data_IF_486964678074
#
_entry.id   IF_486964678074
#
_cell.length_a   1.000
_cell.length_b   1.000
_cell.length_c   1.000
_cell.angle_alpha   90.00
_cell.angle_beta   90.00
_cell.angle_gamma   90.00
#
_symmetry.space_group_name_H-M   'P 1'
#
loop_
_entity.id
_entity.type
_entity.pdbx_description
1 polymer ?
#
# COMPACT_ATOMS: atom_id res chain seq x y z
N UNK A 1 0.51 11.12 -0.10
CA UNK A 1 -0.43 9.86 -1.19
C UNK A 1 0.68 8.93 -1.54
N UNK A 2 1.03 7.74 -0.54
CA UNK A 2 2.47 7.13 -0.06
C UNK A 2 1.97 5.77 -1.64
N UNK A 3 2.93 5.54 -2.35
CA UNK A 3 3.03 4.38 -3.07
C UNK A 3 3.77 3.35 -2.80
N UNK A 4 3.27 1.94 -2.84
CA UNK A 4 4.11 0.46 -2.34
C UNK A 4 4.61 -0.51 -3.60
N UNK A 5 5.32 -1.42 -3.59
CA UNK A 5 5.34 -2.28 -4.44
C UNK A 5 4.53 -3.27 -3.61
N UNK A 6 3.93 -4.55 -4.74
CA UNK A 6 2.97 -5.67 -3.84
C UNK A 6 3.81 -6.79 -3.13
N UNK A 7 5.19 -6.57 -3.16
CA UNK A 7 6.05 -7.06 -2.10
C UNK A 7 6.26 -6.60 -0.98
N UNK A 8 5.73 -5.20 -0.93
CA UNK A 8 6.90 -5.07 -0.05
C UNK A 8 5.16 -4.46 0.65
N UNK A 9 4.02 -4.36 0.63
CA UNK A 9 2.56 -4.89 0.68
C UNK A 9 2.69 -6.29 1.62
N UNK A 10 2.96 -7.05 0.89
CA UNK A 10 3.21 -8.55 1.60
C UNK A 10 3.95 -8.58 2.85
N UNK A 11 5.15 -7.81 2.92
CA UNK A 11 6.53 -7.70 3.55
C UNK A 11 5.96 -7.13 4.67
N UNK A 12 5.03 -6.28 5.09
CA UNK A 12 4.49 -4.98 5.94
C UNK A 12 3.41 -4.63 6.42
N UNK A 13 2.70 -6.20 6.02
CA UNK A 13 0.91 -6.05 5.66
C UNK A 13 0.34 -5.61 7.41
N UNK A 14 0.50 -5.62 8.49
CA UNK A 14 0.18 -5.05 9.62
C UNK A 14 0.44 -3.64 10.01
N UNK A 15 1.49 -3.11 9.83
CA UNK A 15 2.00 -1.64 9.33
C UNK A 15 1.21 -0.51 8.74
N UNK A 16 0.94 -1.27 7.21
CA UNK A 16 -0.03 -0.85 6.53
C UNK A 16 -1.18 -1.10 6.62
N UNK A 17 -1.65 -1.76 7.00
CA UNK A 17 -3.20 -2.07 8.06
C UNK A 17 -3.33 -0.26 9.18
N UNK A 18 -2.54 -0.54 9.58
CA UNK A 18 -2.38 0.55 10.93
C UNK A 18 -2.29 2.13 10.35
N UNK A 19 -1.10 2.02 9.46
CA UNK A 19 -1.54 3.41 8.13
C UNK A 19 -3.11 3.93 7.61
N UNK A 20 -3.65 2.73 7.20
CA UNK A 20 -5.19 3.16 6.78
C UNK A 20 -5.87 2.90 7.65
N UNK A 21 -6.06 2.63 8.63
CA UNK A 21 -6.84 3.14 9.88
C UNK A 21 -6.57 4.38 10.44
N UNK A 22 -5.39 4.73 9.82
CA UNK A 22 -5.70 6.44 10.47
C UNK A 22 -5.49 7.72 9.12
N UNK A 23 -6.10 6.22 8.16
CA UNK A 23 -6.88 7.17 7.36
C UNK A 23 -5.85 7.93 6.01
N UNK A 24 -4.94 7.00 5.83
CA UNK A 24 -3.45 6.79 4.68
C UNK A 24 -4.16 6.50 3.94
N UNK A 25 -3.97 6.69 2.57
CA UNK A 25 -4.18 6.37 1.03
C UNK A 25 -3.07 5.78 0.41
N UNK A 26 -2.95 4.31 0.24
CA UNK A 26 -1.41 4.01 0.13
C UNK A 26 -1.83 3.55 -1.70
N UNK A 27 -1.32 3.04 -2.75
CA UNK A 27 -1.02 3.26 -4.20
C UNK A 27 -0.49 1.66 -4.00
N UNK A 28 -1.22 1.05 -4.61
CA UNK A 28 -0.26 -0.58 -4.79
C UNK A 28 0.41 -0.70 -6.16
N UNK A 29 1.82 -0.77 -6.27
CA UNK A 29 2.07 -1.01 -7.79
C UNK A 29 2.69 -2.61 -8.13
N UNK A 30 2.43 -2.79 -9.43
CA UNK A 30 2.78 -4.37 -9.75
C UNK A 30 3.85 -3.74 -11.12
N UNK A 31 5.16 -4.45 -11.29
CA UNK A 31 6.16 -3.86 -12.42
C UNK A 31 6.08 -2.75 -12.82
N UNK A 32 6.07 -1.50 -11.80
CA UNK A 32 5.96 0.04 -11.77
C UNK A 32 4.89 -0.05 -11.99
N UNK A 33 3.78 0.20 -12.40
CA UNK A 33 2.49 0.12 -12.71
C UNK A 33 1.29 0.51 -11.38
N UNK A 34 0.43 1.14 -11.41
CA UNK A 34 -0.42 1.17 -10.01
C UNK A 34 -1.52 0.20 -10.90
N UNK A 35 -1.60 -0.43 -9.72
CA UNK A 35 -2.53 -1.89 -9.73
C UNK A 35 -3.83 -1.87 -8.97
N UNK A 36 -3.80 -0.77 -7.87
CA UNK A 36 -5.18 -0.70 -7.17
C UNK A 36 -4.35 0.23 -5.78
N UNK A 37 -5.47 0.77 -5.11
CA UNK A 37 -6.00 1.53 -4.00
C UNK A 37 -6.28 1.03 -2.70
N UNK A 38 -5.12 0.90 -1.63
CA UNK A 38 -5.56 0.71 -0.03
C UNK A 38 -6.16 1.98 0.81
N UNK A 39 -7.81 2.37 0.79
CA UNK A 39 -8.37 3.43 1.54
C UNK A 39 -9.17 3.01 2.85
#
# INVERSE_FOLDING_TARGET
MTTIAVRELRANLMKVFEEIKHGAKIQITSRGKVVAQLV
#
